data_IF_815472028124
#
_entry.id   IF_815472028124
#
_cell.length_a   1.000
_cell.length_b   1.000
_cell.length_c   1.000
_cell.angle_alpha   90.00
_cell.angle_beta   90.00
_cell.angle_gamma   90.00
#
_symmetry.space_group_name_H-M   'P 1'
#
loop_
_entity.id
_entity.type
_entity.pdbx_description
1 polymer ?
#
# COMPACT_ATOMS: atom_id res chain seq x y z
N UNK A 1 24.03 1.42 -23.36
CA UNK A 1 22.95 2.77 -23.61
C UNK A 1 23.52 3.80 -23.81
N UNK A 2 23.95 4.93 -22.89
CA UNK A 2 23.96 5.96 -22.65
C UNK A 2 25.70 6.49 -23.81
N UNK A 3 26.53 5.86 -23.42
CA UNK A 3 28.02 6.14 -24.34
C UNK A 3 27.82 5.04 -25.53
N UNK A 4 26.80 4.82 -25.96
CA UNK A 4 26.32 4.41 -27.90
C UNK A 4 24.92 5.22 -28.47
N UNK A 5 24.82 6.00 -27.50
CA UNK A 5 23.81 7.18 -27.85
C UNK A 5 22.30 6.49 -28.10
N UNK A 6 22.15 5.21 -26.92
CA UNK A 6 21.03 4.63 -27.42
C UNK A 6 20.02 4.84 -25.55
N UNK A 7 18.89 5.19 -25.46
CA UNK A 7 17.47 5.50 -24.59
C UNK A 7 17.82 4.51 -23.29
N UNK A 8 18.57 5.00 -22.10
CA UNK A 8 18.37 4.21 -21.15
C UNK A 8 16.75 3.60 -20.79
N UNK A 9 17.03 2.66 -20.06
CA UNK A 9 15.88 2.01 -19.65
C UNK A 9 15.08 3.05 -18.54
N UNK A 10 13.95 3.27 -18.48
CA UNK A 10 13.51 4.10 -17.47
C UNK A 10 12.88 3.40 -16.40
N UNK A 11 13.60 3.55 -15.16
CA UNK A 11 12.78 2.79 -13.29
C UNK A 11 12.58 3.92 -12.91
N UNK A 12 12.01 3.97 -11.84
CA UNK A 12 11.35 4.91 -10.95
C UNK A 12 12.69 4.28 -9.02
N UNK A 13 12.96 5.47 -9.10
CA UNK A 13 14.09 5.09 -7.50
C UNK A 13 14.10 6.43 -7.16
N UNK A 14 14.17 6.73 -5.55
CA UNK A 14 14.47 7.46 -4.66
C UNK A 14 15.15 7.30 -3.67
N UNK A 15 14.59 6.72 -2.19
CA UNK A 15 15.26 6.93 -1.00
C UNK A 15 16.50 5.73 -1.36
N UNK A 16 16.33 4.31 -1.87
CA UNK A 16 17.28 3.53 -1.88
C UNK A 16 17.41 2.86 -0.36
N UNK A 17 16.71 2.99 0.51
CA UNK A 17 16.78 2.46 2.13
C UNK A 17 15.22 1.73 2.03
N UNK A 18 14.61 1.40 1.72
CA UNK A 18 12.86 0.90 0.98
C UNK A 18 11.76 1.53 2.35
N UNK A 19 11.57 2.90 2.33
CA UNK A 19 10.79 3.44 2.97
C UNK A 19 9.70 4.18 1.82
N UNK A 20 10.53 5.16 0.49
CA UNK A 20 9.43 5.98 -0.33
C UNK A 20 8.54 4.75 -1.23
N UNK A 21 8.55 3.62 -0.91
CA UNK A 21 7.90 2.53 -1.78
C UNK A 21 8.02 2.91 -3.85
N UNK A 22 9.30 3.73 -3.83
CA UNK A 22 8.70 3.66 -5.42
C UNK A 22 9.67 2.83 -6.58
N UNK A 23 10.45 2.15 -6.13
CA UNK A 23 11.04 0.89 -6.84
C UNK A 23 10.50 -0.08 -7.04
N UNK A 24 9.15 0.01 -7.53
CA UNK A 24 8.05 -0.99 -8.10
C UNK A 24 8.41 -1.87 -9.03
N UNK A 25 9.11 -2.79 -8.69
CA UNK A 25 9.79 -4.05 -9.62
C UNK A 25 9.51 -5.68 -9.79
N UNK A 26 8.84 -6.00 -10.60
CA UNK A 26 8.63 -7.44 -10.59
C UNK A 26 9.91 -8.19 -10.93
N UNK A 27 10.59 -8.57 -10.29
CA UNK A 27 11.40 -9.75 -10.58
C UNK A 27 11.45 -10.96 -10.50
N UNK A 28 11.91 -11.79 -11.69
CA UNK A 28 11.67 -13.31 -11.68
C UNK A 28 10.57 -13.83 -10.96
N UNK A 29 9.40 -12.79 -11.53
CA UNK A 29 7.80 -13.30 -11.08
C UNK A 29 7.11 -12.63 -9.24
N UNK A 30 7.90 -12.33 -9.13
CA UNK A 30 7.85 -11.76 -7.38
C UNK A 30 7.99 -10.15 -7.15
N UNK A 31 6.99 -9.62 -6.53
CA UNK A 31 6.95 -8.26 -6.21
C UNK A 31 8.00 -8.12 -5.51
N UNK A 32 9.03 -7.04 -5.71
CA UNK A 32 10.30 -6.73 -5.37
C UNK A 32 11.42 -7.64 -5.36
N UNK A 33 11.27 -8.80 -5.34
CA UNK A 33 11.98 -10.22 -5.84
C UNK A 33 11.84 -11.24 -4.87
N UNK A 34 13.00 -12.21 -4.71
CA UNK A 34 12.96 -13.32 -4.51
C UNK A 34 12.93 -13.10 -2.63
N UNK A 35 13.43 -11.80 -2.03
CA UNK A 35 13.84 -11.60 -0.84
C UNK A 35 12.44 -10.81 -0.02
N UNK A 36 12.51 -11.55 1.14
CA UNK A 36 11.40 -11.00 2.02
C UNK A 36 11.21 -9.92 3.32
N UNK A 37 10.87 -9.20 3.09
CA UNK A 37 10.35 -7.91 3.69
C UNK A 37 11.04 -6.76 3.67
N UNK A 38 11.05 -6.63 2.22
CA UNK A 38 12.20 -5.58 1.81
C UNK A 38 11.73 -5.01 0.34
N UNK A 39 12.06 -3.89 0.03
CA UNK A 39 11.85 -3.61 -1.45
C UNK A 39 12.69 -3.74 -2.29
N UNK A 40 12.58 -3.82 -3.38
CA UNK A 40 14.00 -3.69 -4.67
C UNK A 40 14.84 -3.19 -4.64
N UNK A 41 14.91 -1.79 -4.01
CA UNK A 41 16.57 -1.26 -3.78
C UNK A 41 17.61 -1.84 -2.47
N UNK A 42 16.74 -2.50 -1.97
CA UNK A 42 17.48 -3.21 -0.59
C UNK A 42 18.10 -4.45 -0.96
N UNK A 43 16.94 -5.57 -2.55
CA UNK A 43 17.35 -6.45 -3.18
C UNK A 43 19.11 -6.59 -3.08
N UNK A 44 19.63 -7.49 -2.83
CA UNK A 44 21.49 -7.90 -3.03
C UNK A 44 21.47 -8.57 -4.42
N UNK A 45 22.18 -8.78 -5.31
CA UNK A 45 22.44 -9.74 -6.06
C UNK A 45 23.26 -11.14 -5.56
N UNK A 46 23.68 -11.13 -3.75
CA UNK A 46 23.85 -12.48 -3.60
C UNK A 46 22.74 -13.60 -3.71
N UNK A 47 21.16 -12.83 -3.87
CA UNK A 47 20.10 -13.70 -3.81
C UNK A 47 19.81 -14.58 -5.06
N UNK A 48 20.57 -14.37 -5.91
CA UNK A 48 21.05 -14.75 -7.37
C UNK A 48 21.63 -16.14 -7.05
N UNK A 49 21.44 -16.71 -8.55
CA UNK A 49 22.90 -17.51 -8.48
C UNK A 49 24.03 -16.81 -9.80
N UNK A 50 25.34 -17.22 -9.63
CA UNK A 50 25.93 -16.81 -10.64
C UNK A 50 25.58 -17.54 -12.09
N UNK A 51 25.64 -16.60 -13.59
CA UNK A 51 25.10 -16.83 -14.35
C UNK A 51 23.56 -16.89 -14.50
N UNK A 52 22.65 -16.80 -13.44
CA UNK A 52 21.31 -16.62 -13.40
C UNK A 52 20.92 -15.52 -14.22
N UNK A 53 19.97 -15.80 -15.07
CA UNK A 53 19.53 -14.85 -15.69
C UNK A 53 18.14 -13.97 -15.51
N UNK A 54 18.01 -12.74 -14.82
CA UNK A 54 17.20 -11.72 -14.35
C UNK A 54 16.05 -11.37 -14.63
N UNK A 55 14.84 -11.91 -14.66
CA UNK A 55 13.87 -11.15 -15.56
C UNK A 55 12.91 -9.78 -14.66
N UNK A 56 13.26 -8.62 -15.45
CA UNK A 56 12.75 -7.59 -14.36
C UNK A 56 11.22 -6.93 -15.58
N UNK A 57 10.49 -6.78 -14.75
CA UNK A 57 9.14 -6.39 -15.39
C UNK A 57 8.33 -4.85 -14.55
N UNK A 58 7.84 -4.00 -14.82
CA UNK A 58 6.81 -3.40 -14.32
C UNK A 58 5.96 -4.16 -13.51
N UNK A 59 5.23 -3.51 -12.19
CA UNK A 59 3.71 -3.99 -11.34
C UNK A 59 3.10 -4.18 -12.72
N UNK A 60 2.11 -5.49 -12.51
CA UNK A 60 1.38 -5.38 -13.83
C UNK A 60 -0.22 -5.58 -13.12
N UNK A 61 -0.77 -4.40 -13.29
CA UNK A 61 -2.23 -4.30 -12.99
C UNK A 61 -3.00 -2.89 -13.83
N UNK A 62 -4.21 -3.27 -14.11
CA UNK A 62 -4.69 -1.95 -15.06
C UNK A 62 -4.79 -0.70 -14.46
N UNK A 63 -4.92 -0.86 -12.96
CA UNK A 63 -5.25 0.08 -12.01
C UNK A 63 -3.81 1.18 -12.19
N UNK A 64 -2.20 0.09 -12.60
CA UNK A 64 -1.21 0.87 -12.21
C UNK A 64 -0.82 0.76 -14.13
N UNK A 65 -1.03 1.78 -14.68
CA UNK A 65 -0.75 1.70 -16.10
C UNK A 65 0.83 2.06 -16.07
N UNK A 66 1.59 1.58 -16.93
CA UNK A 66 2.91 1.63 -17.17
C UNK A 66 3.05 2.89 -18.39
N UNK A 67 4.14 4.03 -17.79
CA UNK A 67 4.51 5.22 -18.01
C UNK A 67 5.23 4.54 -18.87
N UNK A 68 6.42 4.57 -18.65
CA UNK A 68 7.14 3.67 -20.14
C UNK A 68 8.47 2.48 -19.56
N UNK A 69 8.79 1.78 -20.25
CA UNK A 69 9.19 0.49 -19.76
C UNK A 69 8.98 0.19 -18.07
N UNK A 70 9.52 0.67 -17.15
CA UNK A 70 9.60 0.33 -16.06
C UNK A 70 8.61 0.43 -15.12
N UNK A 71 8.58 2.18 -15.64
CA UNK A 71 7.97 3.03 -14.80
C UNK A 71 6.05 2.90 -14.38
N UNK A 72 5.60 2.86 -13.49
CA UNK A 72 4.31 2.82 -13.46
C UNK A 72 3.51 3.97 -12.89
N UNK A 73 2.18 4.42 -13.17
CA UNK A 73 1.04 5.39 -12.38
C UNK A 73 0.80 4.72 -11.60
N UNK A 74 1.23 5.21 -10.00
CA UNK A 74 0.10 5.00 -8.35
C UNK A 74 -0.75 5.67 -8.03
N UNK A 75 -1.08 6.80 -8.99
CA UNK A 75 -2.09 8.18 -8.60
C UNK A 75 -3.72 7.41 -8.11
N UNK A 76 -3.50 6.54 -8.26
CA UNK A 76 -4.77 5.59 -8.28
C UNK A 76 -4.94 5.48 -6.08
N UNK A 77 -3.59 4.80 -5.75
CA UNK A 77 -3.82 5.18 -4.48
C UNK A 77 -3.39 6.87 -3.27
N UNK A 78 -3.19 7.42 -4.23
CA UNK A 78 -3.35 9.08 -3.74
C UNK A 78 -4.91 9.02 -4.00
N UNK A 79 -5.45 8.84 -4.99
CA UNK A 79 -7.49 9.34 -4.90
C UNK A 79 -8.17 8.28 -3.79
N UNK A 80 -7.48 7.14 -3.31
CA UNK A 80 -7.95 6.25 -2.63
C UNK A 80 -7.60 6.99 -1.11
N UNK A 81 -6.41 7.49 -1.21
CA UNK A 81 -6.26 8.13 0.13
C UNK A 81 -6.80 9.42 0.73
N UNK A 82 -7.50 10.23 -0.55
CA UNK A 82 -7.82 11.47 -0.44
C UNK A 82 -9.50 10.94 -0.03
N UNK A 83 -9.99 10.29 -0.64
CA UNK A 83 -11.17 10.15 -0.24
C UNK A 83 -11.72 9.29 0.88
N UNK A 84 -10.68 8.99 2.09
CA UNK A 84 -11.31 9.48 3.38
C UNK A 84 -9.94 8.61 4.44
N UNK A 85 -8.66 8.85 3.65
CA UNK A 85 -8.14 8.46 4.71
C UNK A 85 -6.88 9.68 5.46
N UNK A 86 -8.19 10.45 5.81
CA UNK A 86 -7.68 11.96 6.90
C UNK A 86 -8.60 11.77 8.03
N UNK A 87 -7.95 12.65 9.08
CA UNK A 87 -8.96 13.01 10.25
C UNK A 87 -8.92 14.52 9.64
N UNK A 88 -10.69 14.62 9.92
CA UNK A 88 -10.63 15.71 9.70
C UNK A 88 -11.71 16.87 10.70
N UNK A 89 -10.57 17.40 11.26
CA UNK A 89 -10.86 18.37 12.69
C UNK A 89 -10.49 19.60 12.60
N UNK A 90 -10.89 20.45 12.63
CA UNK A 90 -11.13 21.62 12.87
C UNK A 90 -11.06 22.07 13.81
N UNK A 91 -9.39 22.37 14.07
CA UNK A 91 -8.27 22.22 15.03
C UNK A 91 -8.47 24.00 15.97
N UNK A 92 -9.10 24.97 14.54
CA UNK A 92 -9.68 26.97 14.98
C UNK A 92 -8.15 27.19 15.83
N UNK A 93 -7.06 26.41 15.41
CA UNK A 93 -5.86 27.09 16.17
C UNK A 93 -5.55 26.90 17.72
N UNK A 94 -6.50 25.62 18.09
CA UNK A 94 -6.33 25.23 19.47
C UNK A 94 -6.22 23.84 19.37
N UNK A 95 -5.21 23.15 18.75
CA UNK A 95 -4.35 21.95 19.33
C UNK A 95 -4.58 21.48 20.35
N UNK A 96 -5.29 20.45 20.64
CA UNK A 96 -5.34 19.74 22.32
C UNK A 96 -3.86 19.06 22.37
N UNK A 97 -3.22 18.94 23.71
CA UNK A 97 -2.16 18.31 23.82
C UNK A 97 -2.20 16.92 23.09
N UNK A 98 -1.37 16.32 22.88
CA UNK A 98 -1.21 14.97 22.07
C UNK A 98 -1.30 13.91 23.69
N UNK A 99 -1.20 14.11 24.75
CA UNK A 99 -1.26 13.06 26.26
C UNK A 99 -2.77 13.87 26.87
N UNK A 100 -3.29 14.70 25.94
CA UNK A 100 -4.94 14.75 26.67
C UNK A 100 -5.74 14.06 26.61
N UNK A 101 -5.44 13.01 25.57
CA UNK A 101 -6.21 11.68 25.06
C UNK A 101 -5.43 10.49 25.04
N UNK A 102 -5.60 9.58 26.39
CA UNK A 102 -5.03 8.56 26.42
C UNK A 102 -5.58 7.37 25.31
N UNK A 103 -4.74 6.42 24.76
CA UNK A 103 -4.49 5.87 24.08
C UNK A 103 -4.17 4.81 24.68
N UNK A 104 -5.01 3.35 24.02
CA UNK A 104 -4.32 1.96 24.52
C UNK A 104 -2.74 1.95 23.74
N UNK A 105 -1.73 1.44 24.80
CA UNK A 105 -0.42 0.76 24.08
C UNK A 105 -0.60 0.03 22.70
N UNK A 106 -1.88 -0.64 22.82
CA UNK A 106 -2.04 -2.08 21.70
C UNK A 106 -2.66 -1.32 20.41
N UNK A 107 -3.64 -0.39 20.92
CA UNK A 107 -4.24 0.16 19.51
C UNK A 107 -3.16 1.32 18.99
N UNK A 108 -2.66 1.61 19.69
CA UNK A 108 -0.96 3.10 18.94
C UNK A 108 -0.56 1.77 18.60
N UNK A 109 -0.17 0.77 18.78
CA UNK A 109 1.14 -0.25 18.31
C UNK A 109 -0.13 -0.18 16.40
N UNK A 110 -1.04 -1.19 17.04
CA UNK A 110 -1.82 -1.66 15.40
C UNK A 110 -1.74 -0.19 14.58
N UNK A 111 -2.44 0.62 15.20
CA UNK A 111 -2.63 1.40 14.21
C UNK A 111 -0.81 2.14 13.57
N UNK A 112 0.24 2.06 14.13
CA UNK A 112 1.48 2.44 13.97
C UNK A 112 1.78 1.41 13.06
N UNK A 113 1.45 -0.39 13.00
CA UNK A 113 1.70 -1.26 12.07
C UNK A 113 1.02 -0.89 10.90
N UNK A 114 -0.21 -0.75 10.94
CA UNK A 114 -0.55 -0.86 9.72
C UNK A 114 -0.70 0.82 8.95
N UNK A 115 0.38 2.17 9.44
CA UNK A 115 0.51 3.15 9.20
C UNK A 115 1.88 3.15 8.43
N UNK A 116 2.58 1.81 9.19
CA UNK A 116 3.75 1.87 8.16
C UNK A 116 3.85 1.55 6.81
N UNK A 117 2.30 1.27 5.99
CA UNK A 117 2.54 0.74 4.68
C UNK A 117 2.59 2.25 4.01
N UNK A 118 3.65 2.17 3.14
CA UNK A 118 4.15 2.95 2.24
C UNK A 118 3.88 2.84 0.88
N UNK A 119 2.76 2.73 0.63
CA UNK A 119 1.76 2.49 -1.11
C UNK A 119 2.81 2.22 -2.42
N UNK A 120 3.64 0.96 -1.83
CA UNK A 120 4.41 0.55 -2.64
C UNK A 120 3.84 -0.41 -4.09
N UNK A 121 2.66 -0.33 -4.04
CA UNK A 121 1.97 -1.52 -4.53
C UNK A 121 2.20 -3.19 -4.81
N UNK A 122 2.80 -3.24 -4.25
CA UNK A 122 3.19 -4.57 -4.24
C UNK A 122 2.45 -5.85 -3.97
N UNK A 123 1.52 -5.41 -2.94
CA UNK A 123 0.39 -6.03 -2.58
C UNK A 123 -1.04 -6.38 -3.81
N UNK A 124 -0.64 -4.91 -5.09
CA UNK A 124 -1.48 -5.28 -6.21
C UNK A 124 -0.62 -6.19 -7.31
N UNK A 125 0.32 -6.11 -7.29
CA UNK A 125 1.24 -6.57 -8.81
C UNK A 125 1.07 -8.42 -8.36
N UNK A 126 1.15 -8.66 -6.91
CA UNK A 126 1.01 -10.25 -6.87
C UNK A 126 -0.12 -10.60 -6.70
N UNK A 127 -1.21 -9.69 -6.35
CA UNK A 127 -2.36 -10.16 -6.44
C UNK A 127 -3.56 -10.42 -7.69
N UNK A 128 -3.78 -11.72 -7.49
CA UNK A 128 -4.18 -12.43 -9.44
C UNK A 128 -5.20 -11.48 -9.63
N UNK A 129 -6.00 -10.29 -8.58
CA UNK A 129 -6.61 -10.10 -8.73
C UNK A 129 -6.32 -8.59 -9.17
N UNK A 130 -5.53 -8.36 -8.85
CA UNK A 130 -4.78 -7.06 -9.02
C UNK A 130 -5.94 -6.38 -7.34
N UNK A 131 -5.73 -6.61 -6.42
CA UNK A 131 -6.96 -6.06 -5.48
C UNK A 131 -5.82 -5.00 -4.33
N UNK A 132 -6.36 -3.60 -4.25
CA UNK A 132 -5.68 -2.68 -3.83
C UNK A 132 -6.68 -3.27 -1.94
N UNK A 133 -7.17 -4.41 -1.74
CA UNK A 133 -7.94 -4.30 -0.37
C UNK A 133 -6.49 -3.94 0.50
N UNK A 134 -5.57 -4.40 0.74
CA UNK A 134 -4.86 -4.60 1.61
C UNK A 134 -4.24 -3.11 1.81
N UNK A 135 -3.90 -2.41 1.24
CA UNK A 135 -3.47 -0.72 1.39
C UNK A 135 -4.72 -0.19 1.54
N UNK A 136 -6.11 -0.02 1.43
CA UNK A 136 -7.24 0.05 1.67
C UNK A 136 -7.30 -0.26 3.13
N UNK A 137 -7.14 -1.38 3.70
CA UNK A 137 -7.56 -2.16 4.77
C UNK A 137 -6.50 -0.98 6.12
N UNK A 138 -5.21 -1.43 5.50
CA UNK A 138 -4.33 -0.25 6.23
C UNK A 138 -4.66 1.01 6.37
N UNK A 139 -4.33 1.67 5.87
CA UNK A 139 -5.15 2.78 5.72
C UNK A 139 -6.44 3.42 6.67
N UNK A 140 -7.17 2.31 6.35
CA UNK A 140 -8.39 2.43 7.26
C UNK A 140 -8.39 2.23 8.71
N UNK A 141 -7.17 1.10 8.82
CA UNK A 141 -7.05 0.26 9.87
C UNK A 141 -6.32 1.87 10.51
N UNK A 142 -5.23 2.17 10.37
CA UNK A 142 -4.24 3.50 10.68
C UNK A 142 -5.17 4.46 11.76
N UNK A 143 -6.39 4.55 11.18
CA UNK A 143 -7.48 5.85 11.46
C UNK A 143 -8.07 5.30 12.08
N UNK A 144 -8.69 4.20 11.82
CA UNK A 144 -10.02 3.59 12.60
C UNK A 144 -9.53 3.09 14.00
N UNK A 145 -8.73 2.79 14.75
CA UNK A 145 -8.20 2.49 15.43
C UNK A 145 -7.81 3.57 16.57
N UNK A 146 -7.66 4.76 15.76
CA UNK A 146 -7.01 6.18 16.91
C UNK A 146 -8.92 7.07 16.98
N UNK A 147 -8.67 7.40 18.32
CA UNK A 147 -10.17 7.96 18.75
C UNK A 147 -10.24 8.75 17.95
N UNK A 148 -9.64 9.89 17.38
CA UNK A 148 -10.15 10.84 16.21
C UNK A 148 -10.98 10.54 14.56
N UNK A 149 -9.76 9.14 14.57
CA UNK A 149 -10.51 8.76 13.33
C UNK A 149 -12.08 7.57 13.44
N UNK A 150 -12.68 7.43 14.70
CA UNK A 150 -13.83 6.94 15.02
C UNK A 150 -14.69 7.22 14.43
N UNK A 151 -14.64 8.95 14.60
CA UNK A 151 -16.13 9.92 14.21
C UNK A 151 -16.04 9.71 13.07
N UNK A 152 -15.57 9.56 11.95
CA UNK A 152 -15.20 9.33 10.23
C UNK A 152 -15.17 7.93 9.76
N UNK A 153 -15.06 6.71 10.66
CA UNK A 153 -14.92 5.59 10.68
C UNK A 153 -15.98 4.92 9.28
N UNK A 154 -17.02 5.42 9.86
CA UNK A 154 -18.29 4.84 8.56
C UNK A 154 -17.82 5.46 7.50
N UNK A 155 -17.77 6.68 7.50
CA UNK A 155 -17.76 7.45 5.82
C UNK A 155 -16.58 6.70 5.13
N UNK A 156 -15.08 6.97 6.10
CA UNK A 156 -14.00 6.49 5.55
C UNK A 156 -14.04 5.24 5.16
N UNK A 157 -14.83 4.42 5.40
CA UNK A 157 -14.28 3.12 4.97
C UNK A 157 -14.98 2.93 3.66
N UNK A 158 -16.85 3.38 3.81
CA UNK A 158 -17.47 3.78 2.48
C UNK A 158 -16.94 4.45 1.33
N UNK A 159 -16.45 5.62 1.30
CA UNK A 159 -15.80 6.14 0.41
C UNK A 159 -14.16 5.59 -0.38
N UNK A 160 -13.36 5.03 0.83
CA UNK A 160 -12.37 4.15 0.40
C UNK A 160 -12.32 3.34 -0.35
N UNK A 161 -13.39 2.64 0.13
CA UNK A 161 -13.54 1.16 -0.70
C UNK A 161 -14.69 1.36 -2.25
N UNK A 162 -15.19 2.11 -2.08
CA UNK A 162 -15.78 2.78 -3.61
C UNK A 162 -15.02 3.97 -4.40
N UNK A 163 -13.89 4.31 -3.83
CA UNK A 163 -12.60 4.86 -4.35
C UNK A 163 -12.17 3.78 -5.64
N UNK A 164 -11.80 2.88 -4.28
CA UNK A 164 -11.00 1.72 -4.75
C UNK A 164 -12.35 1.02 -6.08
N UNK A 165 -12.83 0.41 -6.04
CA UNK A 165 -13.65 -0.03 -6.81
C UNK A 165 -13.62 0.89 -7.90
N UNK A 166 -13.98 2.12 -8.44
CA UNK A 166 -13.96 3.36 -9.58
C UNK A 166 -12.57 3.15 -10.13
N UNK A 167 -11.27 2.99 -9.24
CA UNK A 167 -9.97 3.06 -9.97
C UNK A 167 -10.21 1.79 -10.57
N UNK A 168 -10.78 0.57 -10.36
CA UNK A 168 -10.75 -0.54 -11.03
C UNK A 168 -9.85 -2.14 -10.48
N UNK A 169 -9.63 -1.94 -9.41
CA UNK A 169 -9.17 -2.53 -8.78
C UNK A 169 -9.31 -3.96 -8.40
N UNK A 170 -9.44 -5.19 -8.62
CA UNK A 170 -10.25 -6.34 -8.49
C UNK A 170 -10.44 -6.65 -6.76
N UNK A 171 -11.30 -7.15 -6.47
CA UNK A 171 -12.02 -8.38 -5.37
C UNK A 171 -10.86 -8.62 -4.61
N UNK A 172 -10.97 -8.81 -3.33
CA UNK A 172 -10.36 -9.77 -2.36
C UNK A 172 -10.77 -11.14 -2.73
N UNK A 173 -9.91 -12.08 -2.95
CA UNK A 173 -10.40 -13.65 -2.23
C UNK A 173 -9.81 -14.61 -1.57
N UNK A 174 -8.72 -13.60 -0.64
CA UNK A 174 -8.43 -14.01 0.68
C UNK A 174 -7.23 -14.91 0.01
N UNK A 175 -6.35 -14.59 -0.65
CA UNK A 175 -5.18 -15.53 -1.38
C UNK A 175 -3.73 -15.58 -0.44
N UNK A 176 -3.89 -14.61 0.32
CA UNK A 176 -3.12 -13.99 1.20
C UNK A 176 -1.29 -13.87 0.39
N UNK A 177 -1.08 -13.84 -0.69
CA UNK A 177 0.02 -13.64 -1.36
C UNK A 177 0.14 -11.92 -0.94
N UNK A 178 -0.49 -10.98 -0.94
CA UNK A 178 -0.57 -9.86 -0.76
C UNK A 178 -0.01 -9.37 0.62
N UNK A 179 0.24 -10.38 1.73
CA UNK A 179 0.76 -10.11 3.11
C UNK A 179 2.44 -10.71 3.09
N UNK A 180 2.57 -11.89 1.99
CA UNK A 180 3.58 -12.81 1.94
C UNK A 180 4.46 -11.66 1.20
N UNK A 181 4.37 -10.80 0.46
CA UNK A 181 5.17 -10.24 -0.84
C UNK A 181 5.12 -8.32 0.00
N UNK A 182 4.34 -8.06 1.30
CA UNK A 182 4.56 -6.91 1.54
C UNK A 182 5.60 -6.55 2.16
N UNK A 183 6.63 -5.79 1.79
CA UNK A 183 7.86 -5.60 2.47
C UNK A 183 7.78 -4.68 3.68
N UNK A 184 6.56 -4.33 4.21
CA UNK A 184 6.52 -3.24 5.79
C UNK A 184 5.54 -4.95 6.32
N UNK A 185 5.41 -5.98 5.98
CA UNK A 185 4.49 -7.06 6.69
C UNK A 185 3.30 -6.70 7.26
N UNK A 186 3.00 -5.42 6.41
CA UNK A 186 1.34 -5.72 6.78
C UNK A 186 0.58 -6.66 6.89
N UNK A 187 -0.30 -6.94 7.67
CA UNK A 187 -1.09 -7.94 7.83
C UNK A 187 -2.62 -8.48 7.49
N UNK A 188 -2.91 -9.31 6.83
CA UNK A 188 -4.61 -9.81 6.46
C UNK A 188 -5.45 -9.24 7.65
N UNK A 189 -5.07 -9.04 8.91
CA UNK A 189 -5.59 -8.65 9.94
C UNK A 189 -6.40 -7.47 9.69
N UNK A 190 -5.62 -6.50 9.02
CA UNK A 190 -6.58 -5.02 8.77
C UNK A 190 -7.96 -5.36 7.62
N UNK A 191 -6.94 -6.34 6.60
CA UNK A 191 -8.68 -6.82 5.67
C UNK A 191 -9.94 -7.10 6.70
N UNK A 192 -9.46 -8.04 7.34
CA UNK A 192 -10.66 -8.76 8.70
C UNK A 192 -11.09 -7.30 9.16
N UNK A 193 -10.24 -6.42 9.27
CA UNK A 193 -11.18 -4.97 10.56
C UNK A 193 -11.92 -4.05 9.49
N UNK A 194 -11.55 -3.99 8.20
CA UNK A 194 -12.08 -3.07 7.13
C UNK A 194 -13.26 -3.90 6.90
N UNK A 195 -13.17 -4.98 6.25
CA UNK A 195 -14.32 -5.41 5.99
C UNK A 195 -15.80 -5.48 7.66
N UNK A 196 -15.05 -5.83 8.66
CA UNK A 196 -16.50 -5.75 9.94
C UNK A 196 -16.75 -3.92 9.24
N UNK A 197 -15.85 -3.44 9.44
CA UNK A 197 -16.36 -1.95 9.25
C UNK A 197 -17.38 -1.69 8.26
N UNK A 198 -16.39 -1.78 6.84
CA UNK A 198 -17.64 -2.01 5.80
C UNK A 198 -19.58 -2.54 6.02
N UNK A 199 -19.08 -3.96 6.72
CA UNK A 199 -20.03 -4.67 7.06
C UNK A 199 -21.12 -3.88 8.06
N UNK A 200 -20.41 -3.28 8.71
CA UNK A 200 -21.50 -2.36 9.64
C UNK A 200 -21.84 -1.11 9.27
N UNK A 201 -20.87 -0.65 8.24
CA UNK A 201 -21.32 0.81 7.56
C UNK A 201 -22.55 0.51 6.68
N UNK A 202 -22.10 -0.17 6.07
CA UNK A 202 -23.17 0.00 4.86
C UNK A 202 -24.77 -0.79 5.26
N UNK A 203 -25.11 -1.11 6.36
CA UNK A 203 -26.18 -1.81 7.44
C UNK A 203 -26.40 -0.28 8.34
N UNK A 204 -26.07 0.96 8.35
CA UNK A 204 -26.32 1.84 9.16
C UNK A 204 -27.20 3.00 8.27
N UNK A 205 -27.45 2.61 6.82
CA UNK A 205 -28.14 3.32 5.74
C UNK A 205 -29.00 4.43 6.48
#
# INVERSE_FOLDING_TARGET
LVAKDESPIAFDHDCREGICGMCSLHINGEAHGPDRGITTCQLHMRMFKDGETISIEPFRAAAFPVIKDLVVDRMAFERIQQAGGFISVNTSGNTQDANATPISKHAADEAMDAAACIGCGACVATCKNSSAMLFVAAKVSQYALLPQGQVEATDRVLNMVKQMDEEGFGNCTNTGACEVECPKGISLENIARMNREYLIASLKG
#
